data_IF_926813824833
#
_entry.id   IF_926813824833
#
_cell.length_a   1.000
_cell.length_b   1.000
_cell.length_c   1.000
_cell.angle_alpha   90.00
_cell.angle_beta   90.00
_cell.angle_gamma   90.00
#
_symmetry.space_group_name_H-M   'P 1'
#
loop_
_entity.id
_entity.type
_entity.pdbx_description
1 polymer ?
#
# COMPACT_ATOMS: atom_id res chain seq x y z
N UNK A 1 5.97 36.34 -0.27
CA UNK A 1 5.55 34.89 -1.01
C UNK A 1 5.43 33.44 -0.96
N UNK A 2 4.71 32.80 -0.67
CA UNK A 2 5.03 31.48 0.70
C UNK A 2 5.21 30.36 -0.54
N UNK A 3 6.29 29.86 -1.11
CA UNK A 3 6.64 29.00 -2.01
C UNK A 3 7.25 27.36 -1.79
N UNK A 4 6.66 27.01 -2.49
CA UNK A 4 6.54 25.35 -2.38
C UNK A 4 7.57 24.96 -1.49
N UNK A 5 8.57 25.46 -1.56
CA UNK A 5 9.73 25.18 -0.61
C UNK A 5 9.87 25.36 0.73
N UNK A 6 8.47 26.55 1.44
CA UNK A 6 8.74 26.99 2.34
C UNK A 6 7.42 25.85 3.07
N UNK A 7 6.40 25.24 2.52
CA UNK A 7 5.87 24.01 3.12
C UNK A 7 6.11 23.31 3.07
N UNK A 8 7.31 22.79 2.67
CA UNK A 8 7.73 21.04 2.59
C UNK A 8 8.87 21.54 3.65
N UNK A 9 8.53 22.35 3.83
CA UNK A 9 9.91 22.58 5.49
C UNK A 9 8.81 22.28 6.75
N UNK A 10 7.69 22.85 6.70
CA UNK A 10 6.49 22.43 7.49
C UNK A 10 6.82 21.16 7.92
N UNK A 11 6.87 20.58 9.48
CA UNK A 11 6.72 19.98 10.14
C UNK A 11 5.17 18.97 9.13
N UNK A 12 4.31 19.57 9.10
CA UNK A 12 3.02 18.85 8.95
C UNK A 12 3.34 18.35 7.15
N UNK A 13 3.86 19.23 7.00
CA UNK A 13 4.21 18.37 5.51
C UNK A 13 5.58 17.35 5.50
N UNK A 14 6.20 17.16 6.85
CA UNK A 14 7.18 16.00 6.03
C UNK A 14 6.38 14.97 6.86
N UNK A 15 5.69 15.21 8.04
CA UNK A 15 4.43 14.06 8.37
C UNK A 15 3.55 13.42 7.79
N UNK A 16 2.99 14.18 6.82
CA UNK A 16 1.93 14.07 5.77
C UNK A 16 2.71 12.96 4.96
N UNK A 17 3.84 13.47 4.47
CA UNK A 17 4.67 13.08 3.26
C UNK A 17 5.27 11.33 3.67
N UNK A 18 5.40 11.36 4.93
CA UNK A 18 5.79 10.39 5.75
C UNK A 18 4.94 9.37 5.66
N UNK A 19 3.69 9.71 5.91
CA UNK A 19 2.26 9.21 6.17
C UNK A 19 1.88 8.52 4.83
N UNK A 20 1.85 8.91 3.66
CA UNK A 20 1.31 8.90 2.24
C UNK A 20 2.75 7.81 1.88
N UNK A 21 3.98 7.92 2.02
CA UNK A 21 4.73 6.82 1.47
C UNK A 21 4.72 5.90 2.31
N UNK A 22 4.01 5.49 3.53
CA UNK A 22 3.76 4.25 4.28
C UNK A 22 2.30 3.54 3.28
N UNK A 23 1.67 4.90 3.46
CA UNK A 23 0.50 4.19 2.89
C UNK A 23 0.34 3.82 1.28
N UNK A 24 1.13 4.63 0.66
CA UNK A 24 1.33 4.06 -1.02
C UNK A 24 1.83 2.59 -0.84
N UNK A 25 2.90 2.60 0.02
CA UNK A 25 3.83 1.36 0.13
C UNK A 25 2.47 0.04 0.32
N UNK A 26 1.73 0.09 1.07
CA UNK A 26 0.47 -0.55 1.77
C UNK A 26 -0.28 -0.74 0.55
N UNK A 27 -0.98 0.00 -0.23
CA UNK A 27 -1.84 0.22 -1.60
C UNK A 27 -0.96 -0.84 -2.01
N UNK A 28 0.23 -0.26 -2.57
CA UNK A 28 1.18 -0.85 -4.09
C UNK A 28 1.22 -2.76 -3.86
N UNK A 29 1.53 -2.66 -2.57
CA UNK A 29 1.45 -4.35 -1.92
C UNK A 29 -0.17 -4.84 -2.15
N UNK A 30 -1.06 -4.41 -1.96
CA UNK A 30 -2.39 -5.12 -2.03
C UNK A 30 -3.14 -4.87 -3.29
N UNK A 31 -2.79 -3.71 -4.10
CA UNK A 31 -2.92 -4.52 -5.68
C UNK A 31 -1.85 -5.17 -6.36
N UNK A 32 -0.87 -5.66 -5.63
CA UNK A 32 -0.46 -6.66 -6.54
C UNK A 32 -1.17 -8.30 -5.99
N UNK A 33 -2.01 -8.21 -5.50
CA UNK A 33 -2.30 -9.51 -4.72
C UNK A 33 -2.96 -10.34 -6.20
N UNK A 34 -4.38 -9.52 -6.72
CA UNK A 34 -4.93 -9.99 -7.47
C UNK A 34 -3.85 -10.34 -8.73
N UNK A 35 -2.70 -10.04 -9.07
CA UNK A 35 -1.77 -9.81 -10.11
C UNK A 35 -0.73 -11.30 -9.86
N UNK A 36 -0.40 -11.48 -7.97
CA UNK A 36 0.21 -12.85 -7.83
C UNK A 36 -0.84 -14.10 -7.77
N UNK A 37 -2.11 -13.75 -7.17
CA UNK A 37 -3.41 -14.71 -7.73
C UNK A 37 -3.24 -15.81 -9.13
N UNK A 38 -3.04 -14.47 -10.20
CA UNK A 38 -3.29 -14.51 -11.00
C UNK A 38 -2.27 -15.82 -12.34
N UNK A 39 -0.65 -15.29 -11.13
CA UNK A 39 0.06 -16.36 -11.46
C UNK A 39 0.28 -17.45 -10.94
N UNK A 40 -1.00 -17.73 -10.39
CA UNK A 40 -0.63 -19.44 -9.55
C UNK A 40 -0.37 -19.65 -8.09
N UNK A 41 -0.06 -18.30 -7.51
CA UNK A 41 0.23 -18.12 -5.87
C UNK A 41 -1.00 -18.13 -5.25
N UNK A 42 -0.62 -18.91 -3.86
CA UNK A 42 -2.10 -19.40 -3.20
C UNK A 42 -2.26 -18.31 -2.10
N UNK A 43 -3.22 -17.79 -1.21
CA UNK A 43 -3.14 -16.87 -0.78
C UNK A 43 -2.35 -17.15 0.58
N UNK A 44 -2.04 -18.38 0.69
CA UNK A 44 -1.15 -18.35 2.05
C UNK A 44 0.44 -18.02 1.88
N UNK A 45 0.52 -18.33 0.75
CA UNK A 45 1.76 -17.77 0.15
C UNK A 45 2.05 -16.20 -0.31
N UNK A 46 1.19 -15.87 -0.18
CA UNK A 46 0.46 -14.39 -0.74
C UNK A 46 0.89 -14.01 0.68
N UNK A 47 0.14 -14.29 1.80
CA UNK A 47 0.24 -13.29 3.07
C UNK A 47 1.31 -13.90 3.73
N UNK A 48 1.79 -15.04 3.64
CA UNK A 48 3.72 -15.03 3.78
C UNK A 48 4.69 -14.24 3.08
N UNK A 49 4.27 -13.76 1.95
CA UNK A 49 5.19 -13.16 1.42
C UNK A 49 5.29 -11.68 1.86
N UNK A 50 3.79 -11.21 1.66
CA UNK A 50 4.00 -9.85 1.78
C UNK A 50 3.34 -9.30 3.51
N UNK A 51 3.83 -10.19 4.09
CA UNK A 51 3.54 -10.03 5.70
C UNK A 51 2.42 -9.12 6.04
N UNK A 52 0.77 -9.91 5.67
CA UNK A 52 -0.33 -9.77 5.41
C UNK A 52 -1.18 -10.79 6.35
N UNK A 53 -2.14 -10.75 6.74
CA UNK A 53 -3.45 -11.61 6.67
C UNK A 53 -3.90 -12.09 6.01
N UNK A 54 -4.33 -13.65 6.18
CA UNK A 54 -5.56 -14.42 4.93
C UNK A 54 -6.50 -13.15 4.53
N UNK A 55 -7.24 -13.02 5.79
CA UNK A 55 -8.66 -12.40 5.43
C UNK A 55 -8.21 -10.89 4.62
N UNK A 56 -7.53 -10.43 4.63
CA UNK A 56 -6.31 -9.05 4.18
C UNK A 56 -6.33 -9.44 2.61
N UNK A 57 -5.49 -10.47 2.57
CA UNK A 57 -5.37 -11.16 1.15
C UNK A 57 -6.84 -11.28 0.32
N UNK A 58 -7.73 -11.90 1.14
CA UNK A 58 -8.67 -12.71 0.16
C UNK A 58 -9.78 -11.11 -0.35
N UNK A 59 -9.48 -10.23 0.49
CA UNK A 59 -10.11 -9.06 0.70
C UNK A 59 -9.66 -8.20 -0.80
N UNK A 60 -8.44 -8.19 -0.81
CA UNK A 60 -7.57 -7.56 -1.95
C UNK A 60 -7.91 -8.32 -2.93
N UNK A 61 -8.16 -9.43 -3.25
CA UNK A 61 -8.54 -10.24 -4.05
C UNK A 61 -9.76 -10.19 -4.75
N UNK A 62 -10.87 -9.52 -4.18
CA UNK A 62 -11.91 -9.72 -4.61
C UNK A 62 -11.73 -8.35 -5.18
N UNK A 63 -12.43 -8.48 -6.55
CA UNK A 63 -12.60 -7.00 -7.14
C UNK A 63 -13.02 -5.83 -6.39
N UNK A 64 -12.86 -4.94 -6.15
CA UNK A 64 -14.08 -3.71 -5.71
C UNK A 64 -14.86 -3.85 -7.04
N UNK A 65 -16.08 -3.99 -6.65
CA UNK A 65 -17.29 -3.62 -7.77
C UNK A 65 -17.81 -2.05 -7.84
#
# INVERSE_FOLDING_TARGET
MFELNDLRQTRFFQDVFEEGKKEGKQEAKLEVIPHLLAFGCSIEQIAQALDFDEQVVRQAAQPKS
#
